data_IF_762519777614
#
_entry.id   IF_762519777614
#
_cell.length_a   1.000
_cell.length_b   1.000
_cell.length_c   1.000
_cell.angle_alpha   90.00
_cell.angle_beta   90.00
_cell.angle_gamma   90.00
#
_symmetry.space_group_name_H-M   'P 1'
#
loop_
_entity.id
_entity.type
_entity.pdbx_description
1 polymer ?
#
# COMPACT_ATOMS: atom_id res chain seq x y z
N UNK A 1 16.89 1.30 -18.25
CA UNK A 1 15.88 0.51 -17.76
C UNK A 1 16.27 -0.44 -16.40
N UNK A 2 15.46 -0.14 -15.78
CA UNK A 2 15.44 -1.14 -14.35
C UNK A 2 14.38 -0.87 -13.63
N UNK A 3 13.12 -1.81 -14.34
CA UNK A 3 11.37 -1.37 -13.09
C UNK A 3 11.07 -2.64 -12.94
N UNK A 4 11.21 -3.31 -14.02
CA UNK A 4 10.56 -4.88 -13.88
C UNK A 4 10.96 -5.78 -12.77
N UNK A 5 11.79 -5.64 -12.05
CA UNK A 5 12.33 -6.35 -11.15
C UNK A 5 12.19 -5.85 -9.92
N UNK A 6 11.46 -5.22 -9.37
CA UNK A 6 10.84 -4.80 -7.95
C UNK A 6 9.19 -5.65 -7.46
N UNK A 7 8.69 -6.01 -8.34
CA UNK A 7 7.78 -6.48 -8.39
C UNK A 7 7.49 -8.21 -7.51
N UNK A 8 9.00 -8.82 -8.23
CA UNK A 8 9.23 -10.23 -8.30
C UNK A 8 9.80 -10.64 -6.56
N UNK A 9 10.45 -9.74 -6.13
CA UNK A 9 11.23 -9.37 -4.90
C UNK A 9 10.66 -9.54 -3.25
N UNK A 10 9.24 -8.90 -3.11
CA UNK A 10 9.16 -8.72 -1.68
C UNK A 10 7.69 -10.13 -1.57
N UNK A 11 8.36 -11.34 -1.33
CA UNK A 11 7.53 -12.39 -1.24
C UNK A 11 7.82 -13.04 0.41
N UNK A 12 8.77 -11.92 1.16
CA UNK A 12 8.77 -12.21 2.34
C UNK A 12 8.29 -11.41 3.27
N UNK A 13 7.28 -12.10 4.11
CA UNK A 13 6.58 -11.42 4.61
C UNK A 13 5.91 -12.62 6.21
N UNK A 14 7.47 -13.24 6.12
CA UNK A 14 6.67 -14.34 6.76
C UNK A 14 6.78 -14.92 7.96
N UNK A 15 5.46 -13.81 8.71
CA UNK A 15 5.08 -14.26 10.20
C UNK A 15 3.78 -12.92 9.76
N UNK A 16 2.75 -13.11 9.23
CA UNK A 16 1.19 -12.87 9.34
C UNK A 16 0.75 -14.47 9.64
N UNK A 17 0.20 -14.55 11.05
CA UNK A 17 -0.27 -15.65 11.52
C UNK A 17 -1.98 -15.24 10.87
N UNK A 18 -2.08 -16.69 10.56
CA UNK A 18 -4.18 -17.13 10.79
C UNK A 18 -4.67 -16.89 9.69
N UNK A 19 -4.47 -15.98 8.41
CA UNK A 19 -5.36 -15.81 7.52
C UNK A 19 -5.02 -17.44 7.00
N UNK A 20 -6.31 -18.36 6.76
CA UNK A 20 -5.91 -19.39 5.85
C UNK A 20 -5.85 -18.92 3.96
N UNK A 21 -4.74 -18.94 3.89
CA UNK A 21 -3.87 -18.98 2.58
C UNK A 21 -5.38 -20.04 1.49
N UNK A 22 -5.90 -19.85 1.59
CA UNK A 22 -7.10 -20.65 0.87
C UNK A 22 -8.56 -19.63 0.86
N UNK A 23 -8.50 -19.41 1.73
CA UNK A 23 -9.74 -17.72 2.02
C UNK A 23 -9.01 -16.71 1.23
N UNK A 24 -7.89 -16.62 1.55
CA UNK A 24 -6.77 -15.07 0.59
C UNK A 24 -7.09 -15.32 -0.66
N UNK A 25 -7.11 -16.74 -1.26
CA UNK A 25 -6.40 -16.86 -2.43
C UNK A 25 -7.75 -17.18 -3.02
N UNK A 26 -9.13 -17.35 -2.26
CA UNK A 26 -10.51 -17.25 -2.59
C UNK A 26 -11.13 -15.98 -2.67
N UNK A 27 -10.62 -15.11 -2.07
CA UNK A 27 -10.98 -13.59 -1.99
C UNK A 27 -10.29 -12.84 -3.07
N UNK A 28 -9.16 -13.27 -3.34
CA UNK A 28 -8.54 -12.83 -4.74
C UNK A 28 -9.25 -13.32 -6.09
N UNK A 29 -9.48 -14.25 -5.98
CA UNK A 29 -10.37 -14.53 -6.94
C UNK A 29 -11.86 -13.52 -6.99
N UNK A 30 -12.34 -13.47 -6.06
CA UNK A 30 -13.19 -12.84 -6.01
C UNK A 30 -13.48 -11.54 -6.09
N UNK A 31 -12.61 -10.61 -5.89
CA UNK A 31 -12.63 -9.22 -5.55
C UNK A 31 -11.35 -8.45 -7.05
N UNK A 32 -10.63 -9.82 -7.44
CA UNK A 32 -9.86 -9.06 -8.39
C UNK A 32 -10.55 -8.54 -10.07
N UNK A 33 -11.91 -9.65 -9.82
CA UNK A 33 -12.54 -8.95 -11.20
C UNK A 33 -12.39 -8.60 -12.36
N UNK A 34 -13.03 -8.23 -13.25
CA UNK A 34 -12.52 -8.33 -14.47
C UNK A 34 -10.86 -7.89 -14.74
N UNK A 35 -10.35 -6.87 -13.82
CA UNK A 35 -9.48 -6.31 -14.34
C UNK A 35 -8.01 -7.40 -14.22
N UNK A 36 -7.93 -8.36 -13.78
CA UNK A 36 -7.28 -9.07 -13.15
C UNK A 36 -5.49 -9.09 -13.60
N UNK A 37 -5.61 -9.61 -15.02
CA UNK A 37 -4.41 -9.44 -16.35
C UNK A 37 -4.31 -7.53 -16.47
N UNK A 38 -4.72 -6.68 -16.10
CA UNK A 38 -4.35 -5.73 -16.87
C UNK A 38 -3.39 -4.46 -15.39
N UNK A 39 -3.96 -5.06 -14.55
CA UNK A 39 -3.28 -3.91 -13.71
C UNK A 39 -1.57 -4.09 -13.95
N UNK A 40 -0.65 -3.48 -14.04
CA UNK A 40 0.28 -3.03 -14.14
C UNK A 40 0.88 -3.36 -15.62
N UNK A 41 -0.30 -3.29 -16.63
CA UNK A 41 0.41 -3.97 -17.96
C UNK A 41 0.76 -2.06 -18.37
N UNK A 42 1.39 -1.96 -19.31
CA UNK A 42 1.34 -0.83 -20.12
C UNK A 42 -0.04 -0.78 -21.07
N UNK A 43 -0.58 0.38 -20.91
CA UNK A 43 -1.79 0.54 -22.32
C UNK A 43 -2.65 0.08 -21.72
N UNK A 44 -2.68 -0.45 -20.90
CA UNK A 44 -4.01 -1.36 -20.09
C UNK A 44 -5.31 -0.43 -19.74
N UNK A 45 -4.83 0.84 -19.83
CA UNK A 45 -5.61 1.84 -18.97
C UNK A 45 -7.16 1.94 -19.68
N UNK A 46 -7.02 1.76 -21.06
CA UNK A 46 -8.77 1.81 -21.57
C UNK A 46 -9.61 0.69 -21.79
N UNK A 47 -8.53 -0.28 -21.66
CA UNK A 47 -9.05 -1.81 -20.95
C UNK A 47 -9.73 -2.37 -20.22
N UNK A 48 -9.36 -1.21 -19.25
CA UNK A 48 -9.88 -1.54 -17.61
C UNK A 48 -11.23 -1.75 -17.37
N UNK A 49 -12.38 -2.54 -16.82
CA UNK A 49 -13.53 -2.40 -16.79
C UNK A 49 -14.21 -1.27 -15.71
N UNK A 50 -15.19 -0.61 -16.15
CA UNK A 50 -14.91 0.71 -15.26
C UNK A 50 -16.50 0.43 -14.10
N UNK A 51 -16.66 1.01 -12.77
CA UNK A 51 -15.82 1.61 -12.29
C UNK A 51 -14.56 1.29 -11.78
N UNK A 52 -13.52 1.57 -11.64
CA UNK A 52 -12.21 1.14 -11.09
C UNK A 52 -11.40 2.13 -10.98
N UNK A 53 -10.33 2.31 -9.50
CA UNK A 53 -9.43 3.09 -8.91
C UNK A 53 -8.32 2.80 -8.92
N UNK A 54 -7.84 4.14 -10.37
CA UNK A 54 -6.40 3.75 -10.94
C UNK A 54 -5.13 4.22 -9.82
N UNK A 55 -4.32 4.12 -9.46
CA UNK A 55 -3.45 4.98 -8.85
C UNK A 55 -1.44 4.40 -9.68
N UNK A 56 -1.73 6.23 -10.20
CA UNK A 56 0.40 6.12 -10.78
C UNK A 56 0.79 6.06 -9.34
N UNK A 57 1.63 4.64 -9.71
CA UNK A 57 2.42 4.46 -8.75
C UNK A 57 3.49 5.33 -8.73
N UNK A 58 4.42 6.03 -9.83
CA UNK A 58 5.68 7.11 -9.89
C UNK A 58 4.88 8.18 -8.89
N UNK A 59 3.62 8.95 -9.49
CA UNK A 59 3.29 9.97 -8.78
C UNK A 59 3.01 9.71 -6.84
N UNK A 60 2.71 8.54 -6.70
CA UNK A 60 2.65 8.04 -5.46
C UNK A 60 3.87 8.06 -4.90
N UNK A 61 4.74 7.50 -5.10
CA UNK A 61 6.15 7.64 -4.74
C UNK A 61 6.76 8.98 -4.38
N UNK A 62 6.56 9.96 -5.77
CA UNK A 62 7.01 11.12 -5.72
C UNK A 62 6.52 11.60 -4.74
N UNK A 63 5.07 11.61 -4.58
CA UNK A 63 4.39 12.18 -3.56
C UNK A 63 5.12 11.89 -2.15
N UNK A 64 4.95 10.70 -1.83
CA UNK A 64 5.90 10.16 -0.34
C UNK A 64 6.85 10.31 -0.19
N UNK A 65 7.70 10.88 -0.70
CA UNK A 65 9.17 11.34 -1.28
C UNK A 65 9.21 12.64 -0.81
N UNK A 66 8.44 13.42 -1.85
CA UNK A 66 8.53 15.20 -1.08
C UNK A 66 7.61 15.62 -0.05
N UNK A 67 6.71 14.61 0.41
CA UNK A 67 5.99 15.13 1.89
C UNK A 67 7.24 14.48 2.65
N UNK A 68 7.77 13.50 2.65
CA UNK A 68 8.69 13.23 4.13
C UNK A 68 10.23 13.94 3.94
N UNK A 69 10.76 14.39 2.85
CA UNK A 69 11.96 15.33 2.57
C UNK A 69 11.20 16.75 3.37
N UNK A 70 10.23 17.15 3.21
CA UNK A 70 9.48 18.47 3.49
C UNK A 70 10.01 18.22 5.21
N UNK A 71 8.98 17.01 5.51
CA UNK A 71 8.68 17.20 7.24
C UNK A 71 10.40 16.94 7.42
N UNK A 72 10.83 16.22 6.94
CA UNK A 72 12.40 16.20 7.38
C UNK A 72 13.16 17.38 7.57
N UNK A 73 13.51 18.23 6.23
CA UNK A 73 13.90 19.42 6.29
C UNK A 73 13.40 20.52 7.26
N UNK A 74 11.84 20.41 7.82
CA UNK A 74 11.87 21.23 9.11
C UNK A 74 12.16 20.48 10.11
N UNK A 75 12.83 19.73 10.39
CA UNK A 75 13.57 19.26 11.54
C UNK A 75 11.94 18.16 12.51
N UNK A 76 10.64 17.98 11.75
CA UNK A 76 9.91 17.52 12.65
C UNK A 76 10.14 15.69 11.79
N UNK A 77 8.72 15.33 12.65
CA UNK A 77 8.64 13.76 12.38
C UNK A 77 7.16 13.22 11.79
N UNK A 78 7.41 12.81 10.65
CA UNK A 78 6.18 12.71 9.80
C UNK A 78 5.63 11.53 10.26
N UNK A 79 4.15 11.26 10.43
CA UNK A 79 2.85 10.51 10.67
C UNK A 79 1.56 10.82 9.77
N UNK A 80 1.63 9.96 9.07
CA UNK A 80 0.35 10.13 8.01
C UNK A 80 -0.55 9.08 8.45
N UNK A 81 -1.71 9.77 7.81
CA UNK A 81 -3.36 9.56 8.26
C UNK A 81 -3.47 8.72 6.95
N UNK A 82 -3.98 7.34 7.19
CA UNK A 82 -4.06 6.32 6.92
C UNK A 82 -5.51 6.12 6.14
N UNK A 83 -6.25 6.78 6.57
CA UNK A 83 -7.76 7.13 5.96
C UNK A 83 -7.87 7.10 5.07
N UNK A 84 -6.85 7.87 4.36
CA UNK A 84 -6.89 8.05 3.21
C UNK A 84 -7.05 7.43 1.76
N UNK A 85 -6.04 5.84 2.21
CA UNK A 85 -5.91 5.41 1.43
C UNK A 85 -6.17 3.59 1.77
N UNK A 86 -6.20 3.06 3.14
CA UNK A 86 -6.72 2.20 3.88
C UNK A 86 -6.12 1.00 3.20
N UNK A 87 -4.41 1.08 2.85
CA UNK A 87 -4.33 -0.04 2.42
C UNK A 87 -2.41 0.08 3.18
N UNK A 88 -2.31 -1.53 3.38
CA UNK A 88 -1.36 -1.55 4.05
C UNK A 88 0.24 -1.25 3.48
N UNK A 89 0.09 -1.43 2.03
CA UNK A 89 1.31 -1.25 1.09
C UNK A 89 1.64 -0.39 0.76
N UNK A 90 0.54 1.21 1.08
CA UNK A 90 0.81 2.52 0.86
C UNK A 90 1.28 2.91 2.43
N UNK A 91 0.93 2.49 3.18
CA UNK A 91 1.59 2.73 4.54
C UNK A 91 3.15 2.11 4.76
N UNK A 92 3.63 1.16 4.38
CA UNK A 92 4.32 1.04 4.52
C UNK A 92 5.64 1.24 3.53
N UNK A 93 5.18 1.84 2.31
CA UNK A 93 6.06 2.36 1.35
C UNK A 93 6.27 4.19 2.49
N UNK A 94 5.34 5.07 3.16
CA UNK A 94 5.40 5.73 4.00
C UNK A 94 6.76 5.58 4.65
N UNK A 95 6.53 4.30 5.92
CA UNK A 95 7.16 3.74 6.74
C UNK A 95 8.39 3.84 6.54
N UNK A 96 8.83 3.04 4.91
CA UNK A 96 10.65 2.76 4.86
C UNK A 96 10.78 4.38 3.87
N UNK A 97 9.89 5.67 3.63
CA UNK A 97 10.61 7.05 3.80
C UNK A 97 10.94 7.36 4.83
N UNK A 98 10.57 7.14 5.85
CA UNK A 98 11.13 7.84 7.20
C UNK A 98 9.66 8.12 7.70
N UNK A 99 8.26 8.22 7.81
CA UNK A 99 7.61 7.96 8.59
C UNK A 99 7.32 7.86 10.08
N UNK A 100 7.48 7.71 11.01
CA UNK A 100 7.34 7.68 12.08
C UNK A 100 5.62 7.25 12.69
N UNK A 101 5.74 5.56 11.99
CA UNK A 101 4.00 5.04 12.23
C UNK A 101 2.97 6.17 11.37
N UNK A 102 1.60 5.25 11.89
CA UNK A 102 0.57 6.05 11.10
C UNK A 102 -0.52 6.43 12.14
N UNK A 103 -1.38 7.43 11.29
CA UNK A 103 -2.36 7.73 12.63
C UNK A 103 -3.94 7.59 11.98
N UNK A 104 -4.95 6.64 12.36
CA UNK A 104 -6.22 5.81 11.82
C UNK A 104 -7.07 6.87 12.13
N UNK A 105 -8.65 6.69 11.81
CA UNK A 105 -9.67 7.28 12.12
C UNK A 105 -10.54 6.37 12.92
N UNK A 106 -10.66 5.10 12.96
CA UNK A 106 -11.25 3.89 13.62
C UNK A 106 -10.55 2.96 14.29
N UNK A 107 -10.70 2.46 15.08
CA UNK A 107 -10.49 0.94 15.95
C UNK A 107 -10.12 -0.05 14.80
N UNK A 108 -11.45 -0.16 14.07
CA UNK A 108 -10.99 -1.01 13.16
C UNK A 108 -10.31 -0.71 11.76
N UNK A 109 -9.78 0.10 11.59
CA UNK A 109 -8.89 0.30 11.02
C UNK A 109 -6.97 0.14 11.54
N UNK A 110 -6.66 0.40 12.93
CA UNK A 110 -6.25 0.53 13.67
C UNK A 110 -5.70 -1.20 13.87
N UNK A 111 -6.91 -2.08 14.38
CA UNK A 111 -6.87 -3.80 14.37
C UNK A 111 -6.44 -4.11 12.90
N UNK A 112 -6.69 -3.64 11.68
CA UNK A 112 -6.34 -4.20 10.51
C UNK A 112 -4.49 -3.82 9.90
N UNK A 113 -4.22 -2.69 10.32
CA UNK A 113 -3.10 -1.94 10.01
C UNK A 113 -2.29 -2.46 11.40
N UNK A 114 -2.68 -2.72 12.44
CA UNK A 114 -1.67 -3.54 13.46
C UNK A 114 -1.34 -5.32 13.16
N UNK A 115 -2.38 -6.03 12.90
CA UNK A 115 -2.41 -7.12 11.83
C UNK A 115 -1.47 -7.26 11.02
N UNK A 116 -1.48 -6.00 10.20
CA UNK A 116 -0.51 -5.83 9.11
C UNK A 116 0.99 -5.98 9.44
N UNK A 117 1.71 -6.23 10.69
CA UNK A 117 2.33 -5.20 11.25
C UNK A 117 3.28 -3.92 11.76
N UNK A 118 2.04 -3.31 11.34
CA UNK A 118 2.61 -1.63 11.50
C UNK A 118 2.19 -1.15 12.98
N UNK A 119 3.33 -1.29 14.05
CA UNK A 119 3.42 -1.18 15.44
C UNK A 119 3.64 0.25 16.37
N UNK A 120 2.95 0.94 15.04
CA UNK A 120 3.26 2.47 15.96
C UNK A 120 1.88 3.61 15.42
N UNK A 121 0.35 3.32 15.64
CA UNK A 121 -0.36 3.40 15.27
C UNK A 121 -1.27 4.43 16.04
N UNK A 122 -1.69 5.75 16.14
CA UNK A 122 -2.31 6.88 16.40
C UNK A 122 -3.92 6.96 15.86
#
# INVERSE_FOLDING_TARGET
MPGRELLQKNADCSEAADLDQALVERLKRRLWGPNKNLAGVAGSRNLLATPCLILSLDHLQDNIETMASLVAGAGKQLRPHAKAHKCLEIARRQLRAGAQGIAVATIGEAEIFSAGGIKNIL
#
